data_IF_848302562503
#
_entry.id   IF_848302562503
#
_cell.length_a   1.000
_cell.length_b   1.000
_cell.length_c   1.000
_cell.angle_alpha   90.00
_cell.angle_beta   90.00
_cell.angle_gamma   90.00
#
_symmetry.space_group_name_H-M   'P 1'
#
loop_
_entity.id
_entity.type
_entity.pdbx_description
1 polymer ?
#
# COMPACT_ATOMS: atom_id res chain seq x y z
N UNK A 1 -34.22 44.97 52.85
CA UNK A 1 -34.82 45.04 53.66
C UNK A 1 -34.78 43.34 53.88
N UNK A 2 -34.78 42.69 54.94
CA UNK A 2 -34.70 41.74 55.78
C UNK A 2 -35.84 41.12 55.96
N UNK A 3 -35.60 39.55 55.32
CA UNK A 3 -36.86 38.43 55.56
C UNK A 3 -36.34 37.55 55.27
N UNK A 4 -35.76 36.13 56.15
CA UNK A 4 -36.01 35.50 57.26
C UNK A 4 -35.18 34.08 57.53
N UNK A 5 -34.86 33.75 58.00
CA UNK A 5 -34.21 32.54 57.99
C UNK A 5 -35.32 31.25 58.47
N UNK A 6 -35.25 30.04 57.78
CA UNK A 6 -35.93 28.84 58.84
C UNK A 6 -34.87 28.02 58.57
N UNK A 7 -34.29 27.16 59.32
CA UNK A 7 -33.33 26.27 59.99
C UNK A 7 -34.27 25.06 60.25
N UNK A 8 -34.82 23.90 59.53
CA UNK A 8 -34.76 22.98 60.46
C UNK A 8 -33.50 21.61 60.51
N UNK A 9 -33.33 21.40 61.43
CA UNK A 9 -32.11 20.30 61.85
C UNK A 9 -32.11 18.68 62.11
N UNK A 10 -31.36 18.15 62.21
CA UNK A 10 -31.64 16.37 62.77
C UNK A 10 -32.02 15.31 61.29
N UNK A 11 -30.92 14.61 61.55
CA UNK A 11 -30.19 13.84 62.24
C UNK A 11 -28.87 13.18 61.67
N UNK A 12 -27.95 13.16 62.66
CA UNK A 12 -26.38 12.24 62.49
C UNK A 12 -26.86 10.83 62.82
N UNK A 13 -26.19 10.49 61.27
CA UNK A 13 -25.59 9.01 61.67
C UNK A 13 -24.57 8.96 61.63
N UNK A 14 -23.46 8.47 62.44
CA UNK A 14 -22.24 8.34 62.90
C UNK A 14 -21.65 7.08 62.12
N UNK A 15 -20.72 6.94 61.69
CA UNK A 15 -19.92 4.81 61.12
C UNK A 15 -18.87 5.36 60.75
N UNK A 16 -18.05 5.16 61.87
CA UNK A 16 -16.50 5.53 61.35
C UNK A 16 -15.87 3.80 60.72
N UNK A 17 -15.09 4.04 60.15
CA UNK A 17 -13.96 3.11 59.51
C UNK A 17 -13.97 1.82 59.51
N UNK A 18 -14.18 1.39 58.33
CA UNK A 18 -13.05 -0.20 57.87
C UNK A 18 -12.58 0.26 56.80
N UNK A 19 -11.02 0.54 56.38
CA UNK A 19 -10.33 0.33 54.70
C UNK A 19 -10.27 -1.00 54.55
N UNK A 20 -11.36 -1.72 53.76
CA UNK A 20 -10.32 -2.64 52.75
C UNK A 20 -10.25 -2.82 51.72
N UNK A 21 -8.50 -3.37 51.72
CA UNK A 21 -8.19 -3.41 50.37
C UNK A 21 -9.09 -4.30 49.40
N UNK A 22 -9.64 -4.16 48.34
CA UNK A 22 -9.33 -4.84 47.40
C UNK A 22 -10.35 -4.24 46.37
N UNK A 23 -9.85 -2.90 45.31
CA UNK A 23 -10.69 -2.66 44.07
C UNK A 23 -9.50 -2.44 43.20
N UNK A 24 -8.73 -2.87 43.10
CA UNK A 24 -7.70 -3.24 41.72
C UNK A 24 -8.29 -3.27 40.76
N UNK A 25 -9.42 -2.43 39.97
CA UNK A 25 -10.11 -3.15 38.99
C UNK A 25 -10.88 -2.15 38.31
N UNK A 26 -10.67 -0.31 38.90
CA UNK A 26 -11.38 0.77 38.38
C UNK A 26 -10.52 1.73 37.57
N UNK A 27 -9.62 1.72 37.48
CA UNK A 27 -8.56 2.42 36.91
C UNK A 27 -8.09 2.21 35.22
N UNK A 28 -8.20 1.03 35.09
CA UNK A 28 -7.92 0.32 33.37
C UNK A 28 -9.10 0.50 32.27
N UNK A 29 -10.39 1.19 32.74
CA UNK A 29 -11.36 0.53 31.68
C UNK A 29 -11.92 2.14 30.82
N UNK A 30 -10.49 3.15 31.08
CA UNK A 30 -10.30 4.68 30.84
C UNK A 30 -9.56 4.79 29.56
N UNK A 31 -8.80 3.30 29.01
CA UNK A 31 -7.56 4.10 27.87
C UNK A 31 -7.90 2.28 26.66
N UNK A 32 -9.24 2.07 26.53
CA UNK A 32 -9.67 1.45 25.16
C UNK A 32 -11.12 1.88 24.64
N UNK A 33 -10.96 3.43 23.98
CA UNK A 33 -11.93 3.23 23.14
C UNK A 33 -11.28 5.02 22.30
N UNK A 34 -10.53 4.40 21.26
CA UNK A 34 -10.69 5.04 20.09
C UNK A 34 -9.74 5.05 18.75
N UNK A 35 -9.85 3.22 18.63
CA UNK A 35 -8.53 2.91 16.91
C UNK A 35 -9.98 2.62 16.34
N UNK A 36 -10.27 2.54 15.93
CA UNK A 36 -11.63 2.69 15.32
C UNK A 36 -12.48 3.72 14.72
N UNK A 37 -12.45 4.16 13.58
CA UNK A 37 -12.71 5.51 12.80
C UNK A 37 -12.03 6.80 12.81
N UNK A 38 -10.95 7.16 12.68
CA UNK A 38 -10.41 8.14 12.29
C UNK A 38 -10.26 7.73 10.59
N UNK A 39 -11.27 8.44 10.13
CA UNK A 39 -10.89 9.02 8.77
C UNK A 39 -9.90 10.00 8.49
N UNK A 40 -8.84 9.41 8.21
CA UNK A 40 -7.44 10.42 7.94
C UNK A 40 -8.18 11.11 6.68
N UNK A 41 -8.29 12.59 7.36
CA UNK A 41 -8.91 13.44 6.56
C UNK A 41 -8.28 14.38 5.76
N UNK A 42 -6.84 14.28 5.86
CA UNK A 42 -5.73 14.20 4.39
C UNK A 42 -6.45 13.08 3.36
N UNK A 43 -6.51 11.87 3.79
CA UNK A 43 -6.85 11.34 2.61
C UNK A 43 -8.07 11.31 2.22
N UNK A 44 -8.75 12.06 2.83
CA UNK A 44 -10.75 11.77 2.19
C UNK A 44 -10.76 13.40 1.82
N UNK A 45 -9.48 13.99 1.64
CA UNK A 45 -9.41 15.54 0.99
C UNK A 45 -9.53 15.29 -0.98
N UNK A 46 -8.22 13.83 -1.02
CA UNK A 46 -8.10 13.43 -2.41
C UNK A 46 -8.88 11.96 -2.46
N UNK A 47 -10.22 12.18 -2.23
CA UNK A 47 -11.50 11.46 -2.71
C UNK A 47 -11.81 11.66 -4.15
N UNK A 48 -11.69 12.22 -4.76
CA UNK A 48 -11.68 12.76 -6.14
C UNK A 48 -10.67 11.92 -6.62
N UNK A 49 -9.49 12.05 -6.78
CA UNK A 49 -8.18 11.54 -7.35
C UNK A 49 -8.30 10.07 -6.81
N UNK A 50 -8.56 9.53 -6.16
CA UNK A 50 -8.89 7.93 -5.34
C UNK A 50 -10.08 7.37 -6.36
N UNK A 51 -11.05 7.98 -6.25
CA UNK A 51 -12.29 7.50 -7.25
C UNK A 51 -11.84 7.79 -9.21
N UNK A 52 -11.11 8.54 -9.48
CA UNK A 52 -10.89 8.38 -10.61
C UNK A 52 -10.07 6.94 -11.36
N UNK A 53 -8.79 7.14 -9.93
CA UNK A 53 -7.82 5.74 -9.77
C UNK A 53 -8.69 4.47 -10.03
N UNK A 54 -9.92 4.10 -8.84
CA UNK A 54 -10.52 3.14 -9.07
C UNK A 54 -11.67 2.85 -10.53
N UNK A 55 -11.44 4.08 -10.65
CA UNK A 55 -12.62 4.17 -12.14
C UNK A 55 -11.99 3.25 -13.12
N UNK A 56 -10.65 3.93 -13.15
CA UNK A 56 -9.70 3.23 -14.10
C UNK A 56 -9.33 1.68 -14.42
N UNK A 57 -8.91 1.21 -13.02
CA UNK A 57 -8.93 -0.08 -12.18
C UNK A 57 -10.67 -1.10 -13.09
N UNK A 58 -11.58 0.16 -12.23
CA UNK A 58 -12.59 -0.75 -12.86
C UNK A 58 -13.23 -1.08 -14.39
N UNK A 59 -12.52 -0.27 -15.01
CA UNK A 59 -12.65 -0.02 -16.44
C UNK A 59 -11.85 -1.60 -17.47
N UNK A 60 -10.84 -1.47 -16.09
CA UNK A 60 -9.79 -3.22 -16.22
C UNK A 60 -10.40 -4.38 -15.53
N UNK A 61 -11.38 -4.35 -15.34
CA UNK A 61 -12.30 -5.69 -14.29
C UNK A 61 -12.03 -7.48 -14.93
N UNK A 62 -12.42 -7.20 -16.35
CA UNK A 62 -11.83 -8.18 -17.40
C UNK A 62 -10.55 -8.64 -17.26
N UNK A 63 -9.55 -7.85 -17.52
CA UNK A 63 -8.22 -8.51 -17.43
C UNK A 63 -7.91 -9.04 -16.03
N UNK A 64 -8.24 -7.73 -14.91
CA UNK A 64 -7.89 -8.08 -13.71
C UNK A 64 -8.20 -9.87 -13.16
N UNK A 65 -9.30 -9.70 -13.74
CA UNK A 65 -10.68 -11.09 -13.21
C UNK A 65 -9.51 -12.27 -13.89
N UNK A 66 -9.06 -12.20 -15.06
CA UNK A 66 -8.37 -13.26 -15.58
C UNK A 66 -6.49 -13.30 -15.25
N UNK A 67 -5.58 -12.25 -14.65
CA UNK A 67 -4.78 -12.64 -13.85
C UNK A 67 -5.19 -13.15 -12.67
N UNK A 68 -5.59 -11.86 -12.25
CA UNK A 68 -5.54 -12.19 -10.58
C UNK A 68 -6.78 -13.29 -10.02
N UNK A 69 -5.83 -14.07 -8.45
CA UNK A 69 -6.98 -15.03 -7.96
C UNK A 69 -8.15 -14.39 -7.52
N UNK A 70 -9.11 -14.37 -7.42
CA UNK A 70 -10.61 -14.22 -6.46
C UNK A 70 -10.23 -13.94 -5.43
N UNK A 71 -9.61 -14.49 -4.38
CA UNK A 71 -9.54 -14.36 -3.15
C UNK A 71 -8.42 -13.04 -2.57
N UNK A 72 -7.03 -13.08 -3.55
CA UNK A 72 -6.15 -12.05 -3.44
C UNK A 72 -6.06 -10.97 -4.14
N UNK A 73 -7.02 -10.60 -5.28
CA UNK A 73 -7.07 -9.73 -6.12
C UNK A 73 -6.77 -8.35 -6.07
N UNK A 74 -7.59 -8.07 -4.81
CA UNK A 74 -8.08 -6.75 -4.13
C UNK A 74 -6.83 -6.54 -3.04
N UNK A 75 -6.06 -7.40 -2.91
CA UNK A 75 -4.64 -7.03 -1.81
C UNK A 75 -3.75 -7.09 -3.05
N UNK A 76 -3.37 -7.54 -3.92
CA UNK A 76 -2.66 -7.59 -4.70
C UNK A 76 -2.55 -6.22 -5.44
N UNK A 77 -3.75 -5.92 -6.09
CA UNK A 77 -3.92 -4.56 -6.56
C UNK A 77 -4.10 -3.10 -5.78
N UNK A 78 -4.41 -3.34 -4.08
CA UNK A 78 -4.03 -2.31 -3.20
C UNK A 78 -2.27 -1.75 -3.16
N UNK A 79 -1.61 -2.78 -3.50
CA UNK A 79 0.09 -2.45 -3.14
C UNK A 79 -0.12 -1.58 -3.92
N UNK A 80 -0.36 -1.74 -5.68
CA UNK A 80 0.37 -0.74 -6.71
C UNK A 80 -0.82 0.35 -6.74
N UNK A 81 -1.69 0.57 -6.05
CA UNK A 81 -2.89 1.44 -6.09
C UNK A 81 -2.97 2.88 -5.70
N UNK A 82 -1.72 3.47 -5.04
CA UNK A 82 -1.03 4.67 -5.17
C UNK A 82 -0.86 5.03 -6.07
N UNK A 83 -0.02 4.65 -6.81
CA UNK A 83 0.48 4.54 -8.24
C UNK A 83 -0.52 5.21 -9.41
N UNK A 84 -1.57 4.64 -9.36
CA UNK A 84 -2.78 5.23 -9.90
C UNK A 84 -3.32 6.34 -9.89
N UNK A 85 -3.13 7.11 -8.60
CA UNK A 85 -3.67 8.35 -8.45
C UNK A 85 -3.07 9.05 -9.11
N UNK A 86 -1.45 8.76 -9.45
CA UNK A 86 -0.85 10.14 -10.34
C UNK A 86 -1.14 9.65 -12.07
N UNK A 87 -1.40 8.09 -12.42
CA UNK A 87 -1.55 7.83 -13.57
C UNK A 87 -2.29 8.83 -14.14
N UNK A 88 -1.55 9.51 -15.73
CA UNK A 88 -1.87 10.03 -17.05
C UNK A 88 -1.15 9.46 -18.12
N UNK A 89 -1.70 8.66 -18.85
CA UNK A 89 -1.56 7.92 -19.93
C UNK A 89 -1.02 8.92 -21.21
N UNK A 90 -1.21 10.40 -21.03
CA UNK A 90 -0.75 10.99 -21.78
C UNK A 90 0.58 11.90 -21.75
N UNK A 91 1.39 11.90 -20.32
CA UNK A 91 2.00 12.22 -19.34
C UNK A 91 3.18 11.12 -19.64
N UNK A 92 2.57 9.99 -19.28
CA UNK A 92 3.24 8.83 -19.60
C UNK A 92 4.34 8.70 -20.77
N UNK A 93 3.26 9.12 -21.93
CA UNK A 93 3.58 8.45 -23.30
C UNK A 93 4.87 9.06 -23.49
N UNK A 94 4.66 10.38 -23.36
CA UNK A 94 5.30 11.49 -23.51
C UNK A 94 7.34 11.15 -23.12
N UNK A 95 6.84 10.97 -21.58
CA UNK A 95 8.01 11.37 -20.81
C UNK A 95 8.55 10.30 -20.85
N UNK A 96 8.36 9.13 -21.53
CA UNK A 96 8.71 7.76 -21.30
C UNK A 96 9.67 7.21 -22.87
N UNK A 97 8.98 7.92 -23.98
CA UNK A 97 9.91 8.39 -25.04
C UNK A 97 11.67 7.75 -25.22
N UNK A 98 11.95 9.24 -25.06
CA UNK A 98 13.41 8.97 -24.82
C UNK A 98 14.00 8.13 -23.89
N UNK A 99 13.91 7.94 -22.49
CA UNK A 99 13.75 7.25 -21.61
C UNK A 99 13.89 5.75 -21.38
N UNK A 100 12.90 4.95 -22.71
CA UNK A 100 12.49 4.01 -22.92
C UNK A 100 14.03 3.26 -23.86
N UNK A 101 14.71 4.89 -25.26
CA UNK A 101 15.19 3.99 -26.07
C UNK A 101 16.85 4.02 -25.04
N UNK A 102 16.81 5.05 -24.59
CA UNK A 102 18.31 5.19 -23.27
C UNK A 102 18.22 3.80 -22.60
N UNK A 103 17.16 3.50 -22.11
CA UNK A 103 17.23 1.96 -21.23
C UNK A 103 17.79 1.01 -22.14
N UNK A 104 16.50 0.88 -23.06
CA UNK A 104 17.04 -0.65 -24.21
C UNK A 104 18.77 -0.17 -24.44
N UNK A 105 19.43 0.76 -24.93
CA UNK A 105 20.51 0.96 -25.11
C UNK A 105 21.41 0.85 -24.21
N UNK A 106 21.43 1.12 -22.91
CA UNK A 106 22.54 1.31 -21.95
C UNK A 106 21.84 0.44 -20.86
N UNK A 107 20.64 0.79 -20.49
CA UNK A 107 20.22 0.09 -19.01
C UNK A 107 19.70 0.59 -18.21
N UNK A 108 19.11 -0.26 -16.78
CA UNK A 108 18.72 0.67 -15.66
C UNK A 108 19.61 2.15 -15.25
N UNK A 109 21.11 1.65 -15.72
CA UNK A 109 21.81 2.72 -14.76
C UNK A 109 21.80 4.40 -15.69
N UNK A 110 21.60 3.95 -16.97
CA UNK A 110 21.28 5.31 -17.75
C UNK A 110 20.02 5.80 -17.86
N UNK A 111 18.97 4.88 -17.67
CA UNK A 111 17.26 4.77 -17.43
C UNK A 111 16.24 4.36 -16.96
N UNK A 112 15.93 4.93 -15.25
CA UNK A 112 15.24 4.08 -14.88
C UNK A 112 13.50 4.90 -14.37
N UNK A 113 13.04 4.53 -15.48
CA UNK A 113 11.73 6.01 -15.38
C UNK A 113 10.50 4.75 -14.83
N UNK A 114 9.38 5.13 -14.31
CA UNK A 114 8.23 4.94 -14.02
C UNK A 114 7.17 4.89 -15.00
N UNK A 115 6.22 3.72 -15.39
CA UNK A 115 5.58 3.53 -16.84
C UNK A 115 4.09 2.90 -16.59
N UNK A 116 3.49 3.01 -17.24
CA UNK A 116 1.55 2.32 -17.24
C UNK A 116 1.09 2.90 -15.59
N UNK A 117 -0.23 1.70 -15.57
CA UNK A 117 -0.93 2.22 -14.66
C UNK A 117 -0.29 2.00 -13.13
N UNK A 118 0.33 1.21 -12.83
CA UNK A 118 0.85 0.89 -11.86
C UNK A 118 2.74 1.63 -11.63
N UNK A 119 2.93 2.38 -12.63
CA UNK A 119 3.83 3.30 -12.57
C UNK A 119 5.74 2.20 -12.24
N UNK A 120 5.68 0.64 -12.68
CA UNK A 120 6.78 0.19 -12.70
C UNK A 120 7.47 0.49 -13.31
N UNK A 121 8.94 0.53 -12.61
CA UNK A 121 10.32 0.54 -12.87
C UNK A 121 10.70 -0.87 -13.51
N UNK A 122 11.28 -0.67 -14.76
CA UNK A 122 12.40 -1.76 -15.00
C UNK A 122 13.26 -2.26 -14.24
N UNK A 123 13.98 -1.77 -13.70
CA UNK A 123 14.88 -1.92 -12.46
C UNK A 123 14.36 -2.82 -11.40
N UNK A 124 13.28 -2.62 -11.07
CA UNK A 124 12.42 -3.28 -10.02
C UNK A 124 11.52 -4.35 -10.66
N UNK A 125 11.39 -4.79 -11.88
CA UNK A 125 11.69 -5.80 -13.00
C UNK A 125 12.04 -6.56 -13.15
N UNK A 126 13.71 -5.95 -13.35
CA UNK A 126 14.82 -6.88 -13.11
C UNK A 126 15.12 -7.66 -12.07
N UNK A 127 14.57 -6.95 -11.12
CA UNK A 127 15.39 -7.21 -9.11
C UNK A 127 14.02 -8.56 -9.69
N UNK A 128 13.06 -8.17 -9.75
CA UNK A 128 11.97 -9.07 -9.45
C UNK A 128 12.39 -10.18 -10.62
N UNK A 129 12.56 -10.53 -11.64
CA UNK A 129 13.17 -11.93 -12.53
C UNK A 129 14.22 -12.44 -12.06
N UNK A 130 15.51 -11.48 -11.89
CA UNK A 130 16.65 -12.51 -10.98
C UNK A 130 16.07 -13.04 -9.80
N UNK A 131 15.11 -12.26 -8.99
CA UNK A 131 14.79 -12.82 -7.63
C UNK A 131 13.84 -14.56 -8.01
N UNK A 132 13.08 -14.20 -9.17
CA UNK A 132 12.39 -15.59 -9.00
C UNK A 132 13.64 -16.33 -9.89
N UNK A 133 14.23 -16.31 -10.51
CA UNK A 133 15.40 -17.04 -11.66
C UNK A 133 16.48 -17.64 -10.60
N UNK A 134 16.74 -16.78 -9.55
CA UNK A 134 17.66 -17.42 -8.21
C UNK A 134 17.02 -18.64 -6.92
N UNK A 135 15.20 -18.57 -6.78
CA UNK A 135 14.65 -18.42 -5.89
C UNK A 135 13.95 -20.42 -6.47
N UNK A 136 13.87 -21.44 -5.98
CA UNK A 136 14.08 -22.65 -6.34
C UNK A 136 12.36 -22.64 -5.85
N UNK A 137 11.87 -22.45 -4.54
CA UNK A 137 10.50 -22.60 -4.27
C UNK A 137 9.77 -21.17 -5.43
N UNK A 138 10.07 -20.64 -6.40
CA UNK A 138 9.70 -19.14 -6.72
C UNK A 138 9.46 -19.96 -8.40
N UNK A 139 10.28 -21.55 -8.72
CA UNK A 139 10.18 -22.14 -9.79
C UNK A 139 9.05 -21.71 -10.96
N UNK A 140 8.09 -22.22 -10.50
CA UNK A 140 6.34 -22.23 -10.88
C UNK A 140 5.69 -20.38 -11.36
N UNK A 141 6.61 -19.56 -11.27
CA UNK A 141 6.99 -18.62 -11.89
C UNK A 141 7.78 -17.71 -12.62
N UNK A 142 8.63 -18.96 -13.18
CA UNK A 142 9.39 -18.74 -14.41
C UNK A 142 9.31 -17.80 -15.59
N UNK A 143 7.97 -18.11 -15.71
CA UNK A 143 7.53 -17.80 -16.76
C UNK A 143 7.47 -16.13 -16.91
N UNK A 144 7.34 -15.64 -16.26
CA UNK A 144 8.24 -14.07 -16.08
C UNK A 144 9.32 -13.72 -16.72
N UNK A 145 10.14 -14.91 -16.51
CA UNK A 145 11.73 -14.42 -17.44
C UNK A 145 11.69 -14.58 -18.69
N UNK A 146 12.63 -13.76 -18.98
CA UNK A 146 12.70 -12.91 -20.29
C UNK A 146 13.37 -13.81 -21.03
N UNK A 147 12.92 -15.11 -21.89
CA UNK A 147 14.44 -15.86 -22.64
C UNK A 147 14.60 -15.07 -24.21
N UNK A 148 15.73 -13.91 -24.11
CA UNK A 148 16.41 -13.35 -25.02
C UNK A 148 17.39 -13.95 -25.52
N UNK A 149 17.87 -13.81 -26.68
CA UNK A 149 19.19 -13.98 -27.02
C UNK A 149 20.18 -13.17 -26.84
N UNK A 150 19.99 -12.10 -26.39
CA UNK A 150 21.35 -10.55 -25.97
C UNK A 150 20.16 -9.35 -24.80
N UNK A 151 20.84 -8.81 -24.26
CA UNK A 151 20.72 -7.94 -23.45
C UNK A 151 19.37 -7.23 -23.68
N UNK A 152 20.12 -6.11 -24.84
CA UNK A 152 18.83 -5.14 -25.41
C UNK A 152 17.51 -5.63 -25.88
N UNK A 153 17.62 -6.86 -26.66
CA UNK A 153 16.32 -7.50 -26.90
C UNK A 153 15.29 -7.68 -25.46
N UNK A 154 15.80 -7.98 -24.28
CA UNK A 154 14.99 -8.50 -23.43
C UNK A 154 14.74 -7.01 -23.11
N UNK A 155 15.78 -5.95 -22.75
CA UNK A 155 15.58 -4.59 -22.20
C UNK A 155 14.27 -4.36 -23.07
N UNK A 156 14.22 -4.41 -24.41
CA UNK A 156 13.00 -4.16 -25.57
C UNK A 156 11.53 -4.88 -24.85
N UNK A 157 11.58 -5.78 -24.97
CA UNK A 157 10.63 -6.97 -23.85
C UNK A 157 10.25 -6.42 -22.92
N UNK A 158 11.09 -6.22 -21.93
CA UNK A 158 10.72 -5.77 -20.62
C UNK A 158 9.49 -4.12 -20.68
N UNK A 159 10.12 -3.39 -21.54
CA UNK A 159 9.70 -1.88 -21.40
C UNK A 159 8.14 -2.20 -22.57
N UNK A 160 8.26 -3.26 -23.50
CA UNK A 160 7.01 -3.95 -23.97
C UNK A 160 5.87 -4.31 -23.02
N UNK A 161 6.35 -4.98 -22.22
CA UNK A 161 5.73 -5.81 -21.23
C UNK A 161 5.20 -5.04 -20.21
N UNK A 162 5.75 -3.80 -19.73
CA UNK A 162 5.56 -2.77 -18.86
C UNK A 162 4.93 -1.99 -19.49
N UNK A 163 4.52 -1.40 -20.99
CA UNK A 163 3.30 -0.88 -21.59
C UNK A 163 2.21 -1.32 -21.75
N UNK A 164 1.98 -2.97 -20.80
CA UNK A 164 0.58 -3.80 -21.21
C UNK A 164 0.52 -4.05 -20.10
N UNK A 165 -1.13 -3.87 -19.68
CA UNK A 165 -1.50 -3.56 -17.92
C UNK A 165 -1.48 -5.25 -17.58
N UNK A 166 -1.82 -6.22 -18.08
CA UNK A 166 -1.97 -7.18 -18.31
C UNK A 166 -0.86 -7.98 -17.76
N UNK A 167 0.70 -7.46 -18.40
CA UNK A 167 1.73 -7.88 -17.94
C UNK A 167 2.43 -7.41 -16.72
N UNK A 168 1.77 -5.62 -16.71
CA UNK A 168 1.90 -5.23 -15.18
C UNK A 168 0.88 -5.96 -14.24
N UNK A 169 -0.18 -6.59 -14.54
CA UNK A 169 -1.19 -7.23 -13.10
C UNK A 169 -0.01 -8.35 -13.12
N UNK A 170 0.58 -9.25 -13.90
CA UNK A 170 1.58 -10.45 -13.95
C UNK A 170 2.85 -10.41 -12.85
N UNK A 171 2.77 -9.20 -13.32
CA UNK A 171 4.21 -8.82 -12.59
C UNK A 171 3.80 -8.15 -10.81
N UNK A 172 3.09 -7.81 -10.94
CA UNK A 172 2.21 -7.59 -9.68
C UNK A 172 1.98 -8.46 -8.63
N UNK A 173 1.38 -9.60 -9.02
CA UNK A 173 1.28 -11.11 -8.94
C UNK A 173 1.93 -11.75 -8.65
N UNK A 174 3.46 -12.05 -9.20
CA UNK A 174 4.62 -11.96 -8.93
C UNK A 174 5.56 -11.94 -7.87
N UNK A 175 5.26 -10.23 -7.74
CA UNK A 175 5.81 -9.13 -6.88
C UNK A 175 5.15 -10.10 -5.50
N UNK A 176 3.68 -10.73 -4.99
CA UNK A 176 3.04 -10.76 -4.11
C UNK A 176 3.53 -12.25 -3.62
N UNK A 177 3.64 -13.31 -4.66
CA UNK A 177 3.99 -14.00 -3.77
C UNK A 177 5.86 -14.50 -3.41
N UNK A 178 6.78 -13.92 -4.22
CA UNK A 178 7.78 -12.96 -3.89
C UNK A 178 7.93 -11.96 -2.40
N UNK A 179 7.21 -11.34 -2.31
CA UNK A 179 6.89 -10.72 -0.91
C UNK A 179 6.50 -11.94 0.34
N UNK A 180 5.36 -12.95 -0.26
CA UNK A 180 4.62 -13.86 0.46
C UNK A 180 6.42 -14.43 0.83
N UNK A 181 7.34 -14.94 0.00
CA UNK A 181 8.10 -16.20 0.57
C UNK A 181 8.93 -15.42 0.91
N UNK A 182 9.73 -13.91 0.30
CA UNK A 182 11.32 -14.04 1.60
C UNK A 182 10.53 -12.74 2.39
N UNK A 183 9.62 -12.46 3.10
CA UNK A 183 8.92 -12.02 4.24
C UNK A 183 8.15 -13.42 5.45
N UNK A 184 8.18 -14.31 5.15
CA UNK A 184 7.34 -15.50 5.51
C UNK A 184 7.73 -15.41 7.06
N UNK A 185 9.30 -14.93 7.40
CA UNK A 185 9.01 -15.39 8.77
C UNK A 185 8.48 -13.93 9.63
N UNK A 186 8.50 -12.84 9.13
CA UNK A 186 7.49 -11.91 9.74
C UNK A 186 6.39 -12.06 10.37
N UNK A 187 5.85 -12.17 11.34
CA UNK A 187 4.55 -12.40 12.13
C UNK A 187 3.66 -11.20 11.91
N UNK A 188 2.87 -10.94 10.57
CA UNK A 188 1.76 -9.88 10.30
C UNK A 188 0.71 -10.31 11.24
N UNK A 189 0.48 -8.99 12.11
CA UNK A 189 -0.88 -9.43 12.78
C UNK A 189 -2.02 -9.24 12.53
N UNK A 190 -2.12 -8.17 11.30
CA UNK A 190 -3.29 -8.10 10.73
C UNK A 190 -2.81 -8.48 9.16
N UNK A 191 -3.96 -8.77 7.80
CA UNK A 191 -3.60 -8.53 6.51
C UNK A 191 -3.29 -7.15 6.47
N UNK A 192 -3.96 -6.22 7.19
CA UNK A 192 -3.64 -4.45 6.27
C UNK A 192 -2.25 -4.51 7.18
N UNK A 193 -1.88 -5.03 7.88
CA UNK A 193 0.09 -5.00 8.29
C UNK A 193 0.65 -5.51 7.61
N UNK A 194 0.38 -7.00 6.49
CA UNK A 194 1.13 -7.22 5.70
C UNK A 194 0.74 -6.38 4.60
N UNK A 195 -0.56 -6.02 4.19
CA UNK A 195 -0.49 -4.97 2.91
C UNK A 195 0.24 -3.61 2.90
N UNK A 196 0.30 -2.89 4.60
CA UNK A 196 1.03 -1.95 4.15
C UNK A 196 2.58 -1.88 4.68
N UNK A 197 3.00 -3.23 4.53
CA UNK A 197 4.71 -3.61 4.45
C UNK A 197 4.59 -3.77 3.11
N UNK A 198 4.10 -4.91 2.08
CA UNK A 198 4.09 -5.16 0.34
C UNK A 198 3.99 -3.98 -0.23
N UNK A 199 2.97 -3.36 -0.10
CA UNK A 199 2.85 -1.62 -0.21
C UNK A 199 4.00 -0.88 -0.33
N UNK A 200 4.71 -0.89 0.69
CA UNK A 200 5.94 0.06 1.40
C UNK A 200 7.21 -0.79 0.69
N UNK A 201 7.37 -2.04 0.43
CA UNK A 201 8.33 -2.95 -0.61
C UNK A 201 8.12 -2.28 -2.04
N UNK A 202 6.95 -2.41 -2.53
CA UNK A 202 7.02 -2.06 -3.89
C UNK A 202 7.46 -0.85 -4.35
N UNK A 203 7.00 0.62 -3.17
CA UNK A 203 7.14 1.63 -3.73
C UNK A 203 9.10 2.54 -3.27
N UNK A 204 9.29 1.23 -2.49
CA UNK A 204 10.63 1.65 -2.01
C UNK A 204 11.79 0.33 -2.53
N UNK A 205 11.37 -0.49 -2.92
CA UNK A 205 12.24 -1.45 -3.74
C UNK A 205 12.46 -2.87 -2.55
N UNK A 206 11.68 -3.86 -2.92
CA UNK A 206 11.41 -5.59 -2.31
C UNK A 206 12.83 -5.82 -1.94
N UNK A 207 14.39 -5.55 -2.70
CA UNK A 207 15.54 -5.62 -2.53
C UNK A 207 16.23 -5.71 -1.30
N UNK A 208 15.50 -4.28 -0.42
CA UNK A 208 16.07 -3.42 0.72
C UNK A 208 16.06 -4.33 1.68
N UNK A 209 16.66 -4.27 2.69
CA UNK A 209 16.58 -4.74 4.04
C UNK A 209 15.03 -4.67 4.53
N UNK A 210 14.37 -5.99 5.78
CA UNK A 210 13.27 -5.74 6.27
C UNK A 210 12.95 -4.45 7.01
N UNK A 211 14.26 -4.26 8.05
CA UNK A 211 14.27 -3.04 8.80
C UNK A 211 14.22 -1.71 8.28
N UNK A 212 14.26 -1.76 7.00
CA UNK A 212 14.63 -0.25 6.13
C UNK A 212 13.11 0.52 5.62
N UNK A 213 12.61 -1.57 4.88
CA UNK A 213 10.97 -1.35 4.69
C UNK A 213 10.14 -0.73 6.09
N UNK A 214 10.61 -1.07 7.21
CA UNK A 214 9.81 -1.68 8.06
C UNK A 214 9.45 -0.06 8.52
N UNK A 215 10.81 0.89 8.58
CA UNK A 215 11.17 2.06 8.89
C UNK A 215 10.35 2.82 7.64
N UNK A 216 10.17 2.72 6.70
CA UNK A 216 9.56 3.48 5.80
C UNK A 216 7.91 3.29 5.49
N UNK A 217 7.50 2.48 6.36
CA UNK A 217 6.29 2.70 6.29
C UNK A 217 5.45 3.93 6.68
N UNK A 218 6.21 4.62 7.97
CA UNK A 218 5.93 5.90 8.11
C UNK A 218 6.14 6.77 7.41
N UNK A 219 7.08 7.30 6.53
CA UNK A 219 7.70 8.09 5.33
C UNK A 219 6.70 8.73 4.66
N UNK A 220 6.55 9.99 4.68
CA UNK A 220 5.59 10.99 4.37
C UNK A 220 6.13 11.64 3.25
N UNK A 221 6.81 11.07 1.96
CA UNK A 221 6.56 11.35 0.32
C UNK A 221 5.33 11.51 -0.69
N UNK A 222 4.49 10.43 -0.08
CA UNK A 222 4.08 10.09 -1.59
C UNK A 222 2.74 11.62 -1.29
N UNK A 223 2.44 12.40 -2.86
CA UNK A 223 1.94 12.91 -2.89
C UNK A 223 0.15 12.61 -4.23
N UNK A 224 -0.69 12.35 -4.35
CA UNK A 224 -1.30 12.32 -5.58
C UNK A 224 -1.71 13.59 -6.29
N UNK A 225 -1.07 14.70 -5.88
CA UNK A 225 -0.46 15.83 -6.66
C UNK A 225 0.48 16.26 -6.59
N UNK A 226 1.15 16.77 -7.90
CA UNK A 226 2.31 16.80 -8.59
C UNK A 226 2.78 18.64 -8.31
N UNK A 227 1.99 19.20 -6.71
CA UNK A 227 2.19 20.42 -6.76
C UNK A 227 3.08 20.27 -5.46
N UNK A 228 3.95 21.51 -5.40
CA UNK A 228 5.13 21.73 -4.86
C UNK A 228 4.85 22.01 -2.98
N UNK A 229 3.62 22.61 -2.70
CA UNK A 229 2.99 22.34 -1.67
C UNK A 229 1.91 21.33 -1.70
N UNK A 230 1.52 20.22 -1.70
CA UNK A 230 0.98 18.78 -1.58
C UNK A 230 1.10 18.28 -0.25
N UNK A 231 0.34 18.25 0.48
CA UNK A 231 0.35 16.73 1.27
C UNK A 231 1.07 15.74 0.78
N UNK A 232 1.67 15.52 2.02
CA UNK A 232 2.62 14.26 1.85
C UNK A 232 2.05 12.88 2.82
N UNK A 233 2.01 11.65 2.33
CA UNK A 233 1.29 10.64 2.83
C UNK A 233 1.91 9.36 2.97
N UNK A 234 2.56 8.69 4.00
CA UNK A 234 3.10 7.35 3.88
C UNK A 234 2.40 6.63 2.28
N UNK A 235 2.83 5.88 1.55
CA UNK A 235 2.65 5.47 -0.16
C UNK A 235 1.09 4.24 1.02
N UNK A 236 1.64 3.70 1.51
CA UNK A 236 0.82 2.57 2.14
C UNK A 236 -0.43 2.75 2.40
N UNK A 237 -0.76 3.89 2.91
CA UNK A 237 -2.00 4.89 3.61
C UNK A 237 -3.05 4.74 2.35
N UNK A 238 -3.15 4.92 1.58
CA UNK A 238 -3.82 4.65 0.14
C UNK A 238 -4.28 3.40 -0.46
N UNK A 239 -3.07 2.32 -0.08
CA UNK A 239 -3.41 0.89 -0.11
C UNK A 239 -4.53 0.85 0.91
N UNK A 240 -3.93 0.83 2.37
CA UNK A 240 -5.13 0.61 3.22
C UNK A 240 -6.49 0.89 2.81
N UNK A 241 -6.64 2.42 2.48
CA UNK A 241 -8.12 3.01 2.53
C UNK A 241 -8.74 2.23 1.11
N UNK A 242 -8.17 2.26 -0.01
CA UNK A 242 -8.44 1.32 -1.26
C UNK A 242 -8.99 -0.35 -0.19
N UNK A 243 -8.31 -0.70 0.25
CA UNK A 243 -8.94 -1.91 0.94
C UNK A 243 -10.08 -2.03 1.83
N UNK A 244 -10.46 -0.63 2.38
CA UNK A 244 -11.32 -0.50 3.13
C UNK A 244 -12.54 -0.31 2.23
N UNK A 245 -12.25 0.58 1.39
CA UNK A 245 -13.26 1.11 0.24
C UNK A 245 -13.65 0.59 -0.61
N UNK A 246 -13.08 -0.43 -1.19
CA UNK A 246 -13.25 -0.76 -2.47
C UNK A 246 -12.80 -2.39 -3.11
N UNK A 247 -12.60 -2.57 -1.88
CA UNK A 247 -12.15 -4.35 -2.03
C UNK A 247 -13.01 -5.04 -2.77
N UNK A 248 -14.79 -4.97 -1.86
CA UNK A 248 -16.03 -6.05 -2.36
C UNK A 248 -15.69 -5.50 -3.51
N UNK A 249 -15.76 -4.72 -4.41
CA UNK A 249 -16.07 -4.96 -5.66
C UNK A 249 -15.17 -5.80 -6.62
N UNK A 250 -13.96 -6.00 -6.65
CA UNK A 250 -13.04 -6.86 -6.94
C UNK A 250 -12.99 -8.33 -6.54
N UNK A 251 -13.66 -8.23 -5.32
CA UNK A 251 -13.92 -10.02 -4.50
C UNK A 251 -15.06 -10.63 -5.05
N UNK A 252 -15.84 -9.73 -5.78
CA UNK A 252 -17.18 -10.50 -6.28
C UNK A 252 -16.52 -11.00 -7.79
#
# INVERSE_FOLDING_TARGET
MKKLIIISFLFLTSASFTINKNSLDAKNRFKIKSVFSYKNEGIEYYRKEINRAFSLLKKQKKKIDLELNKNEKSQILSIAFPEILRYDSYSDYLETSSNKILYVNEGKTASDFSTGYFQMKPSFVEDLENYVANTESLKSYNWILIQKKNETEARKERINRLGNFQWQLRYLKVFWYVAEYKYQNIDFKTTQDKIRFFATAYNYGFTKPEKEITKYQSVKKFSPEEKPNAEKFAFADFSIDFIKTYSSFFNQ
#
